data_IF_324520744254
#
_entry.id   IF_324520744254
#
_cell.length_a   1.000
_cell.length_b   1.000
_cell.length_c   1.000
_cell.angle_alpha   90.00
_cell.angle_beta   90.00
_cell.angle_gamma   90.00
#
_symmetry.space_group_name_H-M   'P 1'
#
loop_
_entity.id
_entity.type
_entity.pdbx_description
1 polymer ?
#
# COMPACT_ATOMS: atom_id res chain seq x y z
N UNK A 1 -74.09 16.52 32.39
CA UNK A 1 -73.50 14.87 31.77
C UNK A 1 -72.67 14.76 32.70
N UNK A 2 -73.06 13.18 33.36
CA UNK A 2 -73.36 12.09 33.10
C UNK A 2 -71.86 11.50 31.95
N UNK A 3 -71.75 10.14 32.06
CA UNK A 3 -72.18 9.11 32.81
C UNK A 3 -71.64 7.41 33.51
N UNK A 4 -71.18 7.18 34.94
CA UNK A 4 -70.68 5.93 34.83
C UNK A 4 -69.16 5.45 33.64
N UNK A 5 -68.85 4.18 34.36
CA UNK A 5 -68.38 3.24 35.74
C UNK A 5 -67.19 2.27 35.19
N UNK A 6 -67.14 1.01 36.25
CA UNK A 6 -67.61 0.79 37.06
C UNK A 6 -66.73 -0.60 37.69
N UNK A 7 -66.26 -0.26 38.94
CA UNK A 7 -65.64 -0.63 40.48
C UNK A 7 -65.43 -2.57 40.04
N UNK A 8 -64.00 -2.73 40.01
CA UNK A 8 -64.46 -4.13 41.07
C UNK A 8 -62.63 -4.14 41.93
N UNK A 9 -62.87 -4.68 43.39
CA UNK A 9 -61.78 -5.66 44.15
C UNK A 9 -62.35 -6.64 44.91
N UNK A 10 -61.19 -7.23 45.25
CA UNK A 10 -61.02 -7.66 46.34
C UNK A 10 -59.91 -8.28 46.73
N UNK A 11 -59.58 -8.26 48.12
CA UNK A 11 -58.25 -9.11 49.11
C UNK A 11 -58.75 -10.35 49.65
N UNK A 12 -58.50 -11.71 49.62
CA UNK A 12 -57.78 -12.16 51.31
C UNK A 12 -56.57 -12.28 51.18
N UNK A 13 -56.06 -12.12 52.60
CA UNK A 13 -56.06 -12.46 53.59
C UNK A 13 -54.81 -13.52 54.23
N UNK A 14 -53.94 -13.62 55.07
CA UNK A 14 -52.95 -14.74 55.77
C UNK A 14 -53.00 -15.99 55.98
N UNK A 15 -52.19 -16.61 56.06
CA UNK A 15 -51.82 -17.28 57.23
C UNK A 15 -50.21 -17.69 57.43
N UNK A 16 -49.77 -17.74 58.83
CA UNK A 16 -48.55 -18.83 58.81
C UNK A 16 -48.46 -20.04 59.32
N UNK A 17 -47.05 -20.65 58.85
CA UNK A 17 -47.06 -22.02 59.74
C UNK A 17 -45.77 -22.20 60.62
N UNK A 18 -44.98 -22.93 60.38
CA UNK A 18 -44.12 -23.36 61.28
C UNK A 18 -42.71 -24.21 60.75
N UNK A 19 -41.67 -23.93 61.55
CA UNK A 19 -40.33 -25.06 60.74
C UNK A 19 -40.76 -26.38 61.36
N UNK A 20 -39.88 -27.50 60.84
CA UNK A 20 -39.45 -28.35 61.66
C UNK A 20 -37.86 -29.06 61.31
N UNK A 21 -36.95 -29.14 62.15
CA UNK A 21 -35.75 -29.77 62.16
C UNK A 21 -35.64 -30.67 61.54
N UNK A 22 -34.89 -31.08 60.97
CA UNK A 22 -33.99 -32.63 60.47
C UNK A 22 -33.33 -33.18 61.37
N UNK A 23 -33.62 -34.16 61.78
CA UNK A 23 -33.00 -35.29 62.98
C UNK A 23 -31.82 -35.85 62.15
N UNK A 24 -30.48 -36.01 63.26
CA UNK A 24 -29.29 -36.63 63.07
C UNK A 24 -29.44 -38.17 63.38
N UNK A 25 -29.25 -38.88 62.55
CA UNK A 25 -29.26 -40.31 62.24
C UNK A 25 -27.61 -40.85 62.87
N UNK A 26 -27.39 -41.11 63.45
CA UNK A 26 -26.32 -42.02 63.84
C UNK A 26 -25.90 -43.47 63.25
N UNK A 27 -25.42 -43.40 61.72
CA UNK A 27 -25.08 -45.17 61.19
C UNK A 27 -24.05 -45.39 62.12
N UNK A 28 -24.04 -46.74 62.94
CA UNK A 28 -23.17 -47.76 63.45
C UNK A 28 -22.86 -48.61 62.10
N UNK A 29 -21.59 -48.38 61.59
CA UNK A 29 -21.25 -49.49 60.45
C UNK A 29 -19.81 -50.37 61.22
N UNK A 30 -19.72 -51.10 61.56
CA UNK A 30 -18.65 -52.13 62.17
C UNK A 30 -17.89 -52.38 60.90
N UNK A 31 -16.49 -51.67 60.85
CA UNK A 31 -15.15 -52.13 59.97
C UNK A 31 -15.00 -53.83 60.55
N UNK A 32 -14.32 -54.65 59.70
CA UNK A 32 -14.23 -55.50 60.43
C UNK A 32 -11.77 -55.22 59.45
N UNK A 33 -11.15 -55.65 60.67
CA UNK A 33 -10.10 -55.37 60.78
C UNK A 33 -9.41 -56.53 59.66
N UNK A 34 -8.43 -56.46 58.70
CA UNK A 34 -7.53 -57.25 58.46
C UNK A 34 -6.56 -57.49 58.68
N UNK A 35 -5.59 -59.01 58.32
CA UNK A 35 -4.70 -58.93 58.70
C UNK A 35 -3.19 -58.98 58.57
N UNK A 36 -3.10 -57.15 58.22
CA UNK A 36 -1.82 -56.32 58.03
C UNK A 36 -1.83 -54.94 59.23
N UNK A 37 -2.78 -55.33 60.05
CA UNK A 37 -2.92 -54.43 61.07
C UNK A 37 -1.26 -54.17 62.39
N UNK A 38 -1.11 -55.41 62.36
CA UNK A 38 -0.29 -55.72 63.91
C UNK A 38 1.39 -55.28 63.22
N UNK A 39 1.40 -54.30 63.05
CA UNK A 39 3.04 -53.69 62.56
C UNK A 39 2.42 -52.49 62.70
N UNK A 40 1.91 -51.58 63.41
CA UNK A 40 1.73 -50.10 63.58
C UNK A 40 1.31 -50.16 65.56
N UNK A 41 2.82 -50.69 66.42
CA UNK A 41 2.65 -50.22 67.64
C UNK A 41 3.95 -49.68 68.12
N UNK A 42 4.50 -48.78 68.81
CA UNK A 42 6.02 -48.55 69.23
C UNK A 42 6.60 -47.30 68.25
N UNK A 43 5.58 -46.51 68.09
CA UNK A 43 5.96 -45.07 68.44
C UNK A 43 5.52 -44.35 69.77
N UNK A 44 6.66 -44.93 70.46
CA UNK A 44 7.01 -44.07 71.99
C UNK A 44 6.55 -42.56 71.85
N UNK A 45 5.83 -41.49 72.59
CA UNK A 45 5.75 -40.18 72.47
C UNK A 45 6.27 -39.69 74.12
N UNK A 46 7.43 -38.98 73.87
CA UNK A 46 7.73 -38.26 74.80
C UNK A 46 6.74 -37.02 75.31
N UNK A 47 6.54 -36.60 76.07
CA UNK A 47 5.32 -35.56 76.48
C UNK A 47 6.07 -34.06 76.80
N UNK A 48 5.88 -32.92 76.67
CA UNK A 48 5.95 -31.21 76.64
C UNK A 48 6.81 -31.03 77.17
N UNK A 49 7.79 -29.98 76.79
CA UNK A 49 8.09 -29.19 77.68
C UNK A 49 8.98 -28.29 77.43
N UNK A 50 9.52 -27.41 75.79
CA UNK A 50 10.17 -25.86 76.21
C UNK A 50 9.54 -24.92 74.80
N UNK A 51 9.27 -24.05 75.45
CA UNK A 51 8.91 -22.94 74.85
C UNK A 51 10.30 -21.82 74.01
N UNK A 52 11.11 -22.82 72.93
CA UNK A 52 12.49 -21.94 72.19
C UNK A 52 11.77 -21.32 71.26
N UNK A 53 11.86 -20.32 70.85
CA UNK A 53 11.77 -19.54 69.97
C UNK A 53 12.85 -20.44 68.19
N UNK A 54 12.65 -20.80 67.41
CA UNK A 54 13.45 -20.96 66.54
C UNK A 54 12.64 -20.12 65.33
N UNK A 55 13.46 -19.37 65.00
CA UNK A 55 12.72 -18.30 63.30
C UNK A 55 12.50 -19.05 62.65
N UNK A 56 11.63 -18.69 61.86
CA UNK A 56 10.90 -18.77 60.47
C UNK A 56 11.20 -20.10 59.59
N UNK A 57 10.47 -21.30 59.59
CA UNK A 57 10.47 -22.41 59.09
C UNK A 57 9.62 -21.99 57.53
N UNK A 58 10.89 -21.95 56.43
CA UNK A 58 9.83 -21.52 55.35
C UNK A 58 8.65 -22.17 54.97
N UNK A 59 7.47 -22.44 54.34
CA UNK A 59 6.49 -23.26 53.96
C UNK A 59 6.81 -23.71 53.19
N UNK A 60 7.59 -23.69 52.19
CA UNK A 60 8.44 -24.45 51.34
C UNK A 60 9.18 -25.57 51.78
N UNK A 61 9.53 -25.56 53.19
CA UNK A 61 9.93 -26.85 53.34
C UNK A 61 9.32 -28.05 53.80
N UNK A 62 7.89 -27.30 54.70
CA UNK A 62 6.92 -28.38 55.20
C UNK A 62 6.14 -28.56 53.56
N UNK A 63 5.91 -28.39 52.47
CA UNK A 63 5.39 -28.55 51.42
C UNK A 63 6.48 -29.26 50.51
N UNK A 64 7.72 -29.60 50.75
CA UNK A 64 8.62 -30.24 50.07
C UNK A 64 8.53 -31.64 51.04
N UNK A 65 8.99 -31.65 52.40
CA UNK A 65 8.36 -32.82 53.12
C UNK A 65 7.53 -33.97 53.10
N UNK A 66 6.07 -32.99 52.29
CA UNK A 66 4.98 -33.92 51.85
C UNK A 66 4.87 -34.06 50.66
N UNK A 67 5.78 -33.65 49.35
CA UNK A 67 6.31 -34.08 48.06
C UNK A 67 7.30 -35.52 48.23
N UNK A 68 8.82 -35.11 48.88
CA UNK A 68 9.61 -35.91 48.52
C UNK A 68 8.80 -37.76 48.41
N UNK A 69 8.19 -38.17 49.55
CA UNK A 69 7.79 -39.41 48.94
C UNK A 69 7.19 -39.39 47.79
N UNK A 70 6.64 -38.77 46.86
CA UNK A 70 6.18 -38.83 46.04
C UNK A 70 7.22 -38.98 44.84
N UNK A 71 7.82 -38.27 45.11
CA UNK A 71 8.98 -37.86 44.21
C UNK A 71 10.16 -39.03 43.95
N UNK A 72 9.87 -39.82 45.00
CA UNK A 72 10.96 -41.08 44.93
C UNK A 72 10.09 -42.56 43.98
N UNK A 73 9.72 -41.96 42.94
CA UNK A 73 8.92 -43.13 42.04
C UNK A 73 9.41 -42.53 40.99
N UNK A 74 10.41 -43.56 40.00
CA UNK A 74 10.81 -42.47 39.09
C UNK A 74 9.93 -42.52 37.73
N UNK A 75 8.86 -43.26 37.62
CA UNK A 75 7.41 -42.60 36.82
C UNK A 75 7.32 -41.07 36.56
N UNK A 76 6.92 -40.80 38.01
CA UNK A 76 6.38 -39.28 38.87
C UNK A 76 7.41 -38.32 38.33
N UNK A 77 8.75 -38.82 38.41
CA UNK A 77 9.87 -37.69 38.24
C UNK A 77 10.05 -37.67 36.71
N UNK A 78 10.02 -38.64 36.20
CA UNK A 78 9.79 -38.25 34.72
C UNK A 78 8.82 -37.47 34.20
N UNK A 79 7.48 -37.72 34.54
CA UNK A 79 6.39 -36.92 34.37
C UNK A 79 6.53 -35.51 34.79
N UNK A 80 6.93 -35.46 35.84
CA UNK A 80 7.15 -33.98 36.46
C UNK A 80 8.41 -33.49 35.75
N UNK A 81 9.63 -33.74 35.56
CA UNK A 81 10.51 -33.01 34.30
C UNK A 81 10.16 -32.38 33.46
N UNK A 82 8.87 -33.51 32.32
CA UNK A 82 8.47 -33.31 31.48
C UNK A 82 7.12 -32.42 31.45
N UNK A 83 6.59 -32.19 32.30
CA UNK A 83 5.97 -30.46 32.91
C UNK A 83 6.61 -30.05 32.94
N UNK A 84 7.74 -29.62 33.75
CA UNK A 84 8.52 -28.84 33.92
C UNK A 84 9.20 -28.56 32.45
N UNK A 85 9.25 -28.94 31.28
CA UNK A 85 10.25 -28.59 30.40
C UNK A 85 8.68 -27.79 29.87
N UNK A 86 7.43 -28.43 29.12
CA UNK A 86 6.05 -27.80 28.67
C UNK A 86 5.90 -26.60 29.51
N UNK A 87 5.81 -26.44 31.00
CA UNK A 87 5.57 -25.28 31.42
C UNK A 87 6.69 -23.64 31.29
N UNK A 88 7.95 -24.58 31.20
CA UNK A 88 8.91 -23.28 30.88
C UNK A 88 8.88 -23.10 29.00
N UNK A 89 8.75 -24.28 28.51
CA UNK A 89 7.84 -23.92 26.93
C UNK A 89 6.81 -22.62 26.70
N UNK A 90 5.86 -22.88 27.31
CA UNK A 90 4.74 -22.35 27.63
C UNK A 90 4.76 -21.05 27.71
N UNK A 91 5.64 -20.62 29.15
CA UNK A 91 6.49 -19.11 29.40
C UNK A 91 6.83 -18.60 28.32
N UNK A 92 7.97 -18.95 28.00
CA UNK A 92 8.65 -18.66 26.57
C UNK A 92 7.44 -18.11 25.27
N UNK A 93 6.16 -18.47 25.04
CA UNK A 93 5.82 -18.87 24.10
C UNK A 93 4.82 -17.55 24.77
N UNK A 94 4.22 -17.67 25.74
CA UNK A 94 3.42 -16.46 26.44
C UNK A 94 4.13 -14.92 26.29
N UNK A 95 5.88 -14.88 26.71
CA UNK A 95 6.30 -13.81 26.77
C UNK A 95 6.97 -13.44 25.10
N UNK A 96 6.50 -14.15 24.11
CA UNK A 96 6.89 -13.83 22.79
C UNK A 96 5.96 -13.26 21.94
N UNK A 97 4.39 -13.43 22.76
CA UNK A 97 2.95 -13.01 22.11
C UNK A 97 3.11 -11.62 22.52
N UNK A 98 3.21 -11.52 24.31
CA UNK A 98 3.24 -10.44 24.89
C UNK A 98 3.95 -9.11 23.77
N UNK A 99 5.32 -9.61 24.22
CA UNK A 99 6.63 -8.94 23.20
C UNK A 99 5.95 -8.54 21.48
N UNK A 100 5.18 -9.73 20.88
CA UNK A 100 5.16 -9.25 19.66
C UNK A 100 3.22 -8.10 19.57
N UNK A 101 2.61 -8.17 20.73
CA UNK A 101 1.59 -7.59 20.90
C UNK A 101 2.23 -6.06 21.16
N UNK A 102 3.02 -5.43 21.95
CA UNK A 102 3.84 -4.72 22.52
C UNK A 102 4.45 -4.02 21.02
N UNK A 103 5.12 -4.58 20.34
CA UNK A 103 5.47 -4.64 18.73
C UNK A 103 4.51 -3.99 18.11
N UNK A 104 3.62 -4.59 17.70
CA UNK A 104 2.56 -4.30 17.10
C UNK A 104 1.68 -2.92 17.23
N UNK A 105 1.19 -2.72 18.61
CA UNK A 105 1.11 -1.41 18.89
C UNK A 105 2.05 -0.14 18.77
N UNK A 106 3.12 -0.35 18.77
CA UNK A 106 4.63 0.34 18.77
C UNK A 106 4.54 1.00 17.34
N UNK A 107 4.30 -0.01 16.25
CA UNK A 107 4.09 -0.12 14.85
C UNK A 107 3.07 0.78 14.47
N UNK A 108 1.93 0.38 15.04
CA UNK A 108 0.71 1.19 15.04
C UNK A 108 0.84 2.74 15.30
N UNK A 109 1.07 3.08 16.07
CA UNK A 109 1.66 4.47 16.91
C UNK A 109 2.62 5.12 15.84
N UNK A 110 3.68 4.67 15.52
CA UNK A 110 4.77 5.15 14.63
C UNK A 110 4.20 5.51 13.42
N UNK A 111 3.39 4.29 12.74
CA UNK A 111 2.34 4.79 11.41
C UNK A 111 1.24 5.49 11.74
N UNK A 112 0.83 6.13 13.29
CA UNK A 112 -0.03 6.92 12.87
C UNK A 112 0.44 8.28 13.17
N UNK A 113 1.56 8.41 13.84
CA UNK A 113 2.07 9.72 13.90
C UNK A 113 3.14 9.71 12.51
N UNK A 114 3.66 8.84 11.39
CA UNK A 114 3.75 9.04 10.33
C UNK A 114 2.72 9.45 9.19
N UNK A 115 1.37 9.12 9.44
CA UNK A 115 0.18 9.85 9.13
C UNK A 115 -0.26 11.06 9.57
N UNK A 116 0.45 11.54 10.41
CA UNK A 116 -0.34 12.78 11.01
C UNK A 116 0.69 14.14 10.35
N UNK A 117 2.86 13.64 10.36
CA UNK A 117 3.54 14.40 9.49
C UNK A 117 2.48 14.89 8.09
N UNK A 118 2.41 16.22 7.59
CA UNK A 118 2.08 16.63 6.36
C UNK A 118 2.95 16.63 5.60
N UNK A 119 2.42 16.47 4.18
CA UNK A 119 3.33 15.92 3.07
C UNK A 119 2.66 16.84 1.65
N UNK A 120 3.45 17.90 1.35
CA UNK A 120 2.99 18.09 0.11
C UNK A 120 2.33 17.38 -0.95
N UNK A 121 1.43 18.01 -2.05
CA UNK A 121 1.79 17.16 -3.05
C UNK A 121 2.45 17.30 -3.94
N UNK A 122 3.50 15.92 -4.49
CA UNK A 122 4.51 16.47 -5.71
C UNK A 122 4.24 15.16 -6.29
N UNK A 123 4.55 15.47 -7.99
CA UNK A 123 4.56 15.02 -8.95
C UNK A 123 5.83 15.20 -9.76
N UNK A 124 6.02 14.09 -10.63
CA UNK A 124 7.17 14.42 -11.96
C UNK A 124 5.91 13.92 -12.98
N UNK A 125 7.04 14.50 -14.01
CA UNK A 125 6.14 14.09 -15.29
C UNK A 125 7.13 12.88 -16.10
N UNK A 126 6.55 11.72 -16.33
CA UNK A 126 7.43 10.96 -17.24
C UNK A 126 8.46 11.79 -18.79
N UNK A 127 9.47 10.56 -19.56
CA UNK A 127 9.56 11.62 -20.76
C UNK A 127 9.00 12.02 -21.55
N UNK A 128 8.85 13.10 -22.37
CA UNK A 128 8.17 13.57 -23.26
C UNK A 128 7.87 12.17 -24.60
N UNK A 129 6.85 12.52 -25.20
CA UNK A 129 6.43 11.10 -26.13
C UNK A 129 7.26 11.63 -27.04
N UNK A 130 7.28 10.36 -28.30
CA UNK A 130 7.60 10.75 -29.62
C UNK A 130 6.74 12.17 -30.13
N UNK A 131 7.19 12.79 -30.74
CA UNK A 131 6.74 13.64 -31.44
C UNK A 131 5.61 13.46 -32.43
N UNK A 132 3.91 13.91 -32.63
CA UNK A 132 3.33 13.60 -33.52
C UNK A 132 3.40 13.60 -35.20
N UNK A 133 4.44 13.91 -35.38
CA UNK A 133 5.39 14.06 -36.96
C UNK A 133 6.82 14.53 -37.01
N UNK A 134 7.50 13.95 -37.80
CA UNK A 134 9.14 14.15 -38.14
C UNK A 134 8.97 15.86 -38.46
N UNK A 135 8.10 16.36 -39.08
CA UNK A 135 8.15 17.29 -39.77
C UNK A 135 6.75 18.06 -39.66
N UNK A 136 6.48 19.69 -39.59
CA UNK A 136 5.14 20.10 -40.32
C UNK A 136 4.98 20.28 -41.62
N UNK A 137 4.12 19.48 -42.03
CA UNK A 137 3.32 19.54 -42.80
C UNK A 137 2.41 20.00 -43.41
N UNK A 138 2.07 20.97 -44.87
CA UNK A 138 1.28 21.96 -45.22
C UNK A 138 -0.18 21.70 -45.02
N UNK A 139 -0.87 22.40 -44.90
CA UNK A 139 -2.26 21.62 -44.17
C UNK A 139 -2.75 21.21 -43.37
N UNK A 140 -1.49 20.59 -42.46
CA UNK A 140 -2.04 20.11 -41.29
C UNK A 140 -1.74 20.46 -39.36
N UNK A 141 -2.07 20.34 -39.01
CA UNK A 141 -1.44 21.14 -37.23
C UNK A 141 0.08 20.88 -37.31
N UNK A 142 0.42 21.65 -36.34
CA UNK A 142 1.82 21.64 -35.84
C UNK A 142 1.78 20.42 -35.26
N UNK A 143 2.82 20.08 -35.06
CA UNK A 143 3.30 18.70 -34.26
C UNK A 143 3.80 18.89 -32.92
N UNK A 144 3.34 17.83 -32.08
CA UNK A 144 3.28 18.21 -30.67
C UNK A 144 3.58 16.41 -30.06
N UNK A 145 4.29 16.82 -28.78
CA UNK A 145 5.07 15.87 -27.94
C UNK A 145 3.37 15.99 -26.58
N UNK A 146 3.71 14.92 -26.31
CA UNK A 146 3.02 15.14 -24.86
C UNK A 146 3.61 14.52 -23.91
N UNK A 147 3.17 14.66 -22.36
CA UNK A 147 3.91 13.92 -21.19
C UNK A 147 2.74 13.77 -20.41
N UNK A 148 3.18 13.04 -19.62
CA UNK A 148 1.62 12.42 -18.29
C UNK A 148 2.82 12.28 -16.90
N UNK A 149 1.97 12.53 -16.16
CA UNK A 149 2.59 12.15 -14.49
C UNK A 149 3.05 10.90 -14.86
N UNK A 150 3.92 10.13 -14.08
CA UNK A 150 4.64 9.18 -13.27
C UNK A 150 3.31 9.08 -12.27
N UNK A 151 2.60 8.25 -12.01
CA UNK A 151 2.32 7.64 -10.91
C UNK A 151 2.75 7.48 -9.89
N UNK A 152 3.76 6.92 -10.02
CA UNK A 152 5.09 5.82 -8.97
C UNK A 152 5.45 6.79 -8.22
N UNK A 153 5.87 8.21 -9.30
CA UNK A 153 6.11 9.41 -8.23
C UNK A 153 5.05 9.87 -7.64
N UNK A 154 3.79 10.02 -7.70
CA UNK A 154 2.77 10.58 -7.48
C UNK A 154 2.50 10.68 -5.63
N UNK A 155 2.82 11.27 -4.99
CA UNK A 155 2.68 11.94 -3.72
C UNK A 155 1.73 12.94 -3.88
N UNK A 156 0.53 12.04 -3.28
CA UNK A 156 -0.90 12.65 -2.84
C UNK A 156 -0.55 13.24 -1.55
N UNK A 157 -1.08 15.15 -1.25
CA UNK A 157 -0.84 15.67 0.05
C UNK A 157 -1.74 15.16 1.17
N UNK A 158 -0.72 15.00 1.99
CA UNK A 158 -1.53 14.13 3.82
C UNK A 158 -1.34 15.60 4.40
N UNK A 159 -2.34 15.64 5.52
CA UNK A 159 -2.45 16.70 6.70
C UNK A 159 -3.29 17.98 6.06
N UNK A 160 -2.64 19.22 6.40
CA UNK A 160 -3.54 20.56 6.36
C UNK A 160 -2.69 21.86 5.69
N UNK A 161 -0.94 21.69 6.36
CA UNK A 161 -0.09 22.61 6.03
C UNK A 161 -0.28 23.09 4.72
N UNK A 162 0.06 21.97 3.72
CA UNK A 162 0.10 22.48 2.22
C UNK A 162 -1.43 22.51 0.93
N UNK A 163 -1.19 23.50 0.01
CA UNK A 163 -2.24 23.24 -0.84
C UNK A 163 -2.48 21.98 -1.49
N UNK A 164 -3.87 21.80 -1.45
CA UNK A 164 -4.25 20.72 -2.31
C UNK A 164 -3.99 20.09 -3.80
N UNK A 165 -3.86 18.83 -3.70
CA UNK A 165 -3.09 18.25 -5.49
C UNK A 165 -4.53 18.60 -6.18
N UNK A 166 -4.09 19.18 -7.43
CA UNK A 166 -4.80 19.16 -8.52
C UNK A 166 -6.06 18.24 -8.78
N UNK A 167 -7.51 18.37 -9.34
CA UNK A 167 -8.50 17.51 -9.26
C UNK A 167 -7.94 16.24 -9.76
N UNK A 168 -7.80 17.01 -11.11
CA UNK A 168 -7.52 15.68 -12.20
C UNK A 168 -6.21 15.70 -12.23
N UNK A 169 -5.08 15.53 -11.26
CA UNK A 169 -3.93 14.85 -11.17
C UNK A 169 -3.73 13.56 -11.99
N UNK A 170 -4.60 13.04 -11.65
CA UNK A 170 -4.33 11.22 -12.25
C UNK A 170 -4.78 11.36 -13.77
N UNK A 171 -6.13 11.43 -13.78
CA UNK A 171 -6.54 11.33 -15.09
C UNK A 171 -6.51 12.42 -16.53
N UNK A 172 -6.17 13.46 -16.43
CA UNK A 172 -6.00 14.42 -16.97
C UNK A 172 -5.21 15.61 -17.30
N UNK A 173 -4.10 14.90 -16.60
CA UNK A 173 -2.61 16.19 -16.17
C UNK A 173 -1.89 15.77 -17.10
N UNK A 174 -2.51 16.06 -18.90
CA UNK A 174 -1.29 16.14 -19.97
C UNK A 174 -0.97 17.15 -20.20
N UNK A 175 0.81 17.19 -20.30
CA UNK A 175 1.13 18.76 -20.87
C UNK A 175 1.46 17.84 -22.32
N UNK A 176 1.35 19.26 -22.84
CA UNK A 176 2.15 19.22 -24.49
C UNK A 176 2.54 20.12 -25.20
N UNK A 177 3.72 19.57 -25.97
CA UNK A 177 4.85 20.55 -26.34
C UNK A 177 4.92 20.59 -27.62
N UNK A 178 4.90 22.08 -28.55
CA UNK A 178 5.52 21.76 -29.91
C UNK A 178 6.74 21.02 -30.31
N UNK A 179 6.88 20.73 -31.52
CA UNK A 179 8.13 19.78 -31.90
C UNK A 179 8.43 19.60 -33.45
N UNK A 180 9.70 19.80 -33.82
CA UNK A 180 9.52 19.25 -35.23
C UNK A 180 8.85 20.46 -36.51
N UNK A 181 9.33 21.76 -35.53
CA UNK A 181 8.94 22.77 -35.77
C UNK A 181 9.23 23.13 -37.74
N UNK A 182 10.16 22.62 -38.00
CA UNK A 182 10.83 22.23 -39.12
C UNK A 182 9.47 21.93 -40.53
N UNK A 183 9.82 22.64 -41.53
CA UNK A 183 8.59 22.85 -42.98
C UNK A 183 8.77 21.10 -43.33
N UNK A 184 8.09 20.23 -43.51
CA UNK A 184 8.71 18.86 -44.32
C UNK A 184 9.02 19.09 -45.34
N UNK A 185 10.36 18.31 -46.00
CA UNK A 185 11.07 18.58 -46.95
C UNK A 185 9.88 18.47 -48.49
N UNK A 186 10.32 19.48 -49.31
CA UNK A 186 9.34 18.95 -50.51
C UNK A 186 10.55 18.71 -51.86
N UNK A 187 10.28 17.84 -52.83
CA UNK A 187 11.26 17.34 -54.07
C UNK A 187 11.11 19.26 -54.60
N UNK A 188 12.34 18.96 -55.23
CA UNK A 188 12.27 19.67 -56.67
C UNK A 188 11.41 19.42 -57.57
N UNK A 189 11.07 17.96 -58.32
CA UNK A 189 10.37 17.82 -59.49
C UNK A 189 8.68 18.96 -58.83
N UNK A 190 8.06 18.86 -57.50
CA UNK A 190 6.91 19.71 -57.32
C UNK A 190 6.50 20.49 -57.57
N UNK A 191 8.09 21.76 -57.87
CA UNK A 191 7.69 22.64 -58.47
C UNK A 191 7.67 22.88 -59.71
N UNK A 192 6.54 22.86 -60.06
CA UNK A 192 5.85 23.02 -61.54
C UNK A 192 5.50 24.36 -62.21
N UNK A 193 6.14 25.62 -61.64
CA UNK A 193 6.07 27.00 -61.97
C UNK A 193 7.70 27.49 -62.79
N UNK A 194 8.04 28.14 -63.51
CA UNK A 194 8.97 28.86 -64.00
C UNK A 194 8.75 29.78 -64.40
N UNK A 195 10.05 30.62 -64.50
CA UNK A 195 9.95 31.93 -65.36
C UNK A 195 9.40 32.20 -66.60
N UNK A 196 9.26 33.27 -66.86
CA UNK A 196 9.27 33.38 -68.64
C UNK A 196 11.07 33.10 -68.97
N UNK A 197 11.00 33.20 -70.15
CA UNK A 197 12.37 32.40 -70.98
C UNK A 197 13.44 33.65 -71.15
N UNK A 198 14.80 33.47 -70.88
CA UNK A 198 15.64 34.56 -70.78
C UNK A 198 16.49 34.17 -71.55
N UNK A 199 17.10 35.08 -72.33
CA UNK A 199 18.47 34.69 -73.20
C UNK A 199 19.70 34.18 -72.09
N UNK A 200 20.12 33.05 -72.86
CA UNK A 200 21.09 32.32 -72.67
C UNK A 200 22.72 32.73 -72.76
N UNK A 201 22.48 34.43 -73.67
CA UNK A 201 23.72 35.23 -74.09
C UNK A 201 22.92 35.95 -74.71
N UNK A 202 22.54 36.99 -74.02
CA UNK A 202 21.88 38.52 -74.40
C UNK A 202 22.63 38.95 -75.92
N UNK A 203 24.02 38.84 -75.52
CA UNK A 203 24.18 39.25 -76.76
C UNK A 203 23.92 38.87 -78.41
N UNK A 204 23.78 37.35 -78.12
CA UNK A 204 23.41 36.35 -79.50
C UNK A 204 21.90 36.66 -79.89
N UNK A 205 20.94 37.40 -78.25
CA UNK A 205 19.96 37.29 -78.16
C UNK A 205 19.13 35.59 -78.67
N UNK A 206 18.19 35.71 -80.07
CA UNK A 206 17.41 34.45 -80.16
C UNK A 206 18.62 33.22 -80.82
N UNK A 207 19.76 33.92 -81.47
CA UNK A 207 20.04 32.91 -81.66
C UNK A 207 21.47 32.23 -81.01
N UNK A 208 21.70 32.46 -79.80
CA UNK A 208 22.47 31.77 -78.46
C UNK A 208 21.22 31.20 -77.78
N UNK A 209 20.06 31.05 -78.34
CA UNK A 209 18.98 30.32 -77.76
C UNK A 209 18.37 31.01 -76.00
N UNK A 210 17.05 30.42 -75.75
CA UNK A 210 16.87 30.63 -74.30
C UNK A 210 16.29 30.19 -73.43
N UNK A 211 16.15 29.92 -72.09
CA UNK A 211 15.87 29.01 -71.08
C UNK A 211 15.15 29.75 -70.02
N UNK A 212 14.14 28.99 -69.17
CA UNK A 212 13.52 29.26 -68.66
C UNK A 212 14.13 28.33 -67.13
N UNK A 213 14.00 29.16 -65.66
CA UNK A 213 14.18 28.95 -64.34
C UNK A 213 13.38 28.53 -63.89
N UNK A 214 13.31 26.96 -62.97
CA UNK A 214 12.49 26.83 -61.80
C UNK A 214 11.94 27.64 -60.66
N UNK A 215 11.15 28.21 -60.77
CA UNK A 215 10.34 29.58 -60.01
C UNK A 215 10.39 28.31 -58.18
N UNK A 216 11.43 28.91 -57.30
CA UNK A 216 11.45 27.88 -55.85
C UNK A 216 10.65 29.37 -55.18
N UNK A 217 9.97 28.63 -53.66
CA UNK A 217 9.20 29.70 -52.86
C UNK A 217 10.11 30.17 -51.76
N UNK A 218 10.47 31.76 -51.21
CA UNK A 218 11.46 31.84 -50.51
C UNK A 218 10.60 31.53 -48.75
N UNK A 219 10.69 30.15 -48.77
CA UNK A 219 10.11 29.50 -47.78
C UNK A 219 11.43 28.97 -47.05
N UNK A 220 11.55 28.98 -45.58
CA UNK A 220 12.52 27.88 -44.78
C UNK A 220 12.18 26.43 -44.71
N UNK A 221 12.73 25.81 -45.75
CA UNK A 221 11.90 24.58 -46.22
C UNK A 221 13.14 24.02 -46.98
N UNK A 222 13.38 22.75 -46.55
CA UNK A 222 14.33 22.02 -47.13
C UNK A 222 13.89 21.67 -48.57
N UNK A 223 14.60 21.63 -49.62
CA UNK A 223 14.29 21.13 -51.04
C UNK A 223 14.86 19.98 -51.66
N UNK A 224 14.79 18.89 -51.53
CA UNK A 224 15.42 17.79 -51.83
C UNK A 224 15.22 17.67 -53.55
N UNK A 225 16.83 17.58 -54.33
CA UNK A 225 17.12 17.46 -55.91
C UNK A 225 17.13 16.41 -56.10
N UNK A 226 15.49 16.43 -56.58
CA UNK A 226 15.27 14.87 -57.20
C UNK A 226 15.35 14.66 -58.54
N UNK A 227 15.59 15.60 -59.56
CA UNK A 227 16.00 16.15 -60.84
C UNK A 227 16.68 17.16 -61.35
N UNK A 228 17.47 16.51 -62.21
CA UNK A 228 18.54 17.76 -63.16
C UNK A 228 17.69 19.24 -63.44
N UNK A 229 16.46 19.17 -63.47
CA UNK A 229 15.60 19.78 -64.52
C UNK A 229 14.94 21.18 -63.27
N UNK A 230 16.30 22.04 -63.16
CA UNK A 230 16.49 23.23 -62.37
C UNK A 230 16.23 24.64 -63.56
N UNK A 231 16.72 24.31 -64.42
CA UNK A 231 16.73 25.22 -65.98
C UNK A 231 16.09 23.96 -67.10
N UNK A 232 15.35 24.72 -67.69
CA UNK A 232 14.71 23.82 -69.38
C UNK A 232 14.81 24.83 -70.33
N UNK A 233 15.42 24.09 -71.54
CA UNK A 233 15.37 25.05 -73.12
C UNK A 233 14.05 25.52 -73.08
N UNK A 234 14.01 26.53 -74.04
CA UNK A 234 12.51 27.49 -74.35
C UNK A 234 12.86 26.71 -75.85
N UNK A 235 11.48 26.65 -76.80
CA UNK A 235 11.51 26.63 -78.12
C UNK A 235 11.38 27.98 -78.70
N UNK A 236 12.27 28.17 -79.56
CA UNK A 236 12.59 29.61 -79.95
C UNK A 236 11.49 30.49 -80.35
N UNK A 237 10.39 30.13 -81.03
CA UNK A 237 9.10 30.73 -80.38
C UNK A 237 9.02 31.60 -79.23
N UNK A 238 9.37 31.26 -77.98
CA UNK A 238 8.92 31.79 -76.30
C UNK A 238 10.35 32.57 -76.50
N UNK A 239 10.88 32.48 -77.10
CA UNK A 239 11.87 33.77 -77.19
C UNK A 239 11.45 35.11 -76.88
N UNK A 240 11.76 36.29 -75.92
CA UNK A 240 10.97 37.47 -76.27
C UNK A 240 11.85 38.19 -77.33
N UNK A 241 11.28 39.07 -77.63
CA UNK A 241 11.71 39.94 -79.26
C UNK A 241 12.84 40.98 -78.90
N UNK A 242 13.05 41.21 -77.19
CA UNK A 242 13.67 42.47 -77.06
C UNK A 242 13.84 42.25 -75.49
N UNK A 243 14.92 42.72 -75.11
CA UNK A 243 15.23 42.77 -73.72
C UNK A 243 14.76 43.89 -72.91
N UNK A 244 14.08 44.40 -72.01
CA UNK A 244 13.51 44.91 -70.98
C UNK A 244 14.64 46.36 -70.99
#
# INVERSE_FOLDING_TARGET
MATLAQQLNPTPIQQSENEPSVIENKIIASISPGEDTDKLSDLSEPHEGSTTSTKGSSSFSAWYHRIAPLVRNKQVRALSVINCILTIINLFIILLIIASCFWLLALKIKHSQLLQQDMPCFYEFKPWSQCSATCWADGQPMPIMERVIDEKKLVMKRGKTYADCPSNIKENFVQKAPCNLQRCPLKLSSFTNWTECVYKNPELRKAGGCYQMRILPLEDRLIYVDTSDLTRDCPNKRCPDYIP
#
